data_IF_553664856208
#
_entry.id   IF_553664856208
#
_cell.length_a   1.000
_cell.length_b   1.000
_cell.length_c   1.000
_cell.angle_alpha   90.00
_cell.angle_beta   90.00
_cell.angle_gamma   90.00
#
_symmetry.space_group_name_H-M   'P 1'
#
loop_
_entity.id
_entity.type
_entity.pdbx_description
1 polymer ?
#
# COMPACT_ATOMS: atom_id res chain seq x y z
N UNK A 1 17.99 -2.87 -9.83
CA UNK A 1 17.35 -4.48 -9.19
C UNK A 1 18.32 -5.70 -9.74
N UNK A 2 18.27 -6.58 -9.25
CA UNK A 2 19.11 -7.75 -8.96
C UNK A 2 18.13 -8.52 -10.10
N UNK A 3 19.00 -9.18 -10.88
CA UNK A 3 18.71 -10.09 -11.99
C UNK A 3 18.33 -11.43 -11.31
N UNK A 4 17.61 -11.73 -11.19
CA UNK A 4 16.56 -13.10 -10.54
C UNK A 4 15.64 -14.11 -11.49
N UNK A 5 16.24 -15.51 -11.39
CA UNK A 5 15.45 -16.65 -12.39
C UNK A 5 14.45 -17.76 -11.56
N UNK A 6 13.55 -16.98 -11.78
CA UNK A 6 12.66 -18.50 -11.14
C UNK A 6 11.62 -19.11 -11.88
N UNK A 7 11.36 -20.40 -12.07
CA UNK A 7 10.23 -20.98 -12.23
C UNK A 7 9.25 -20.84 -11.85
N UNK A 8 7.94 -20.87 -12.94
CA UNK A 8 6.88 -20.44 -12.51
C UNK A 8 6.18 -21.60 -13.48
N UNK A 9 4.16 -22.23 -12.93
CA UNK A 9 4.29 -22.84 -13.45
C UNK A 9 3.35 -22.40 -15.16
N UNK A 10 2.71 -22.95 -15.68
CA UNK A 10 1.51 -22.63 -17.16
C UNK A 10 0.62 -21.40 -16.68
N UNK A 11 0.60 -22.05 -15.78
CA UNK A 11 -1.41 -21.17 -14.94
C UNK A 11 -0.72 -19.65 -14.45
N UNK A 12 0.29 -19.81 -13.54
CA UNK A 12 1.11 -18.61 -13.00
C UNK A 12 1.38 -17.84 -14.17
N UNK A 13 2.04 -18.14 -15.08
CA UNK A 13 2.46 -17.01 -16.12
C UNK A 13 0.95 -16.53 -16.70
N UNK A 14 0.70 -17.38 -17.27
CA UNK A 14 -0.65 -16.84 -17.63
C UNK A 14 -1.65 -15.96 -17.60
N UNK A 15 -1.95 -16.21 -16.36
CA UNK A 15 -2.32 -15.52 -15.04
C UNK A 15 -1.33 -13.53 -15.34
N UNK A 16 -0.23 -13.77 -15.14
CA UNK A 16 0.88 -12.69 -14.80
C UNK A 16 0.58 -11.90 -16.22
N UNK A 17 0.69 -12.51 -17.08
CA UNK A 17 0.39 -12.04 -18.83
C UNK A 17 -0.86 -11.30 -18.73
N UNK A 18 -2.09 -11.94 -18.87
CA UNK A 18 -3.35 -11.10 -18.49
C UNK A 18 -3.60 -10.16 -17.43
N UNK A 19 -2.74 -9.98 -16.32
CA UNK A 19 -3.03 -8.57 -15.60
C UNK A 19 -1.95 -7.53 -16.35
N UNK A 20 -0.76 -7.98 -16.69
CA UNK A 20 0.09 -7.15 -17.45
C UNK A 20 -0.05 -6.68 -18.42
N UNK A 21 -0.93 -6.93 -19.54
CA UNK A 21 -2.42 -6.37 -20.24
C UNK A 21 -3.26 -5.78 -20.32
N UNK A 22 -4.05 -6.08 -18.55
CA UNK A 22 -5.12 -5.28 -18.16
C UNK A 22 -4.32 -3.91 -18.14
N UNK A 23 -3.37 -3.88 -17.32
CA UNK A 23 -2.90 -2.61 -16.43
C UNK A 23 -1.80 -1.86 -17.10
N UNK A 24 -1.30 -2.47 -18.44
CA UNK A 24 -0.39 -1.92 -19.26
C UNK A 24 1.18 -1.74 -18.92
N UNK A 25 1.31 -2.54 -18.52
CA UNK A 25 2.66 -2.68 -17.30
C UNK A 25 3.45 -4.20 -17.84
N UNK A 26 5.16 -4.31 -17.88
CA UNK A 26 5.40 -5.37 -17.76
C UNK A 26 5.13 -6.55 -16.49
N UNK A 27 5.21 -7.90 -16.86
CA UNK A 27 5.05 -8.94 -16.79
C UNK A 27 6.23 -8.60 -15.27
N UNK A 28 7.07 -8.11 -15.34
CA UNK A 28 7.89 -8.10 -14.15
C UNK A 28 7.45 -6.61 -13.04
N UNK A 29 6.90 -5.57 -13.45
CA UNK A 29 6.39 -4.93 -12.62
C UNK A 29 5.12 -5.66 -11.68
N UNK A 30 4.24 -6.30 -12.22
CA UNK A 30 3.27 -6.57 -12.15
C UNK A 30 3.64 -8.23 -11.06
N UNK A 31 4.90 -8.90 -10.72
CA UNK A 31 5.45 -9.52 -10.06
C UNK A 31 5.83 -8.89 -8.85
N UNK A 32 6.90 -8.15 -9.18
CA UNK A 32 7.23 -6.78 -8.41
C UNK A 32 5.87 -5.90 -7.35
N UNK A 33 4.91 -6.11 -7.53
CA UNK A 33 3.83 -5.61 -6.93
C UNK A 33 3.28 -6.72 -6.20
N UNK A 34 3.09 -7.78 -6.57
CA UNK A 34 2.48 -8.83 -5.78
C UNK A 34 3.65 -9.26 -4.52
N UNK A 35 4.75 -9.29 -5.10
CA UNK A 35 5.84 -8.93 -4.10
C UNK A 35 5.97 -8.08 -2.82
N UNK A 36 5.61 -6.59 -3.28
CA UNK A 36 5.33 -6.11 -2.36
C UNK A 36 3.84 -5.88 -1.22
N UNK A 37 2.84 -6.84 -2.16
CA UNK A 37 1.71 -6.78 -1.62
C UNK A 37 2.07 -7.78 -0.80
N UNK A 38 2.78 -8.64 -0.86
CA UNK A 38 2.90 -9.77 -0.07
C UNK A 38 3.81 -9.39 1.70
N UNK A 39 4.60 -8.74 1.36
CA UNK A 39 5.54 -8.29 2.16
C UNK A 39 4.64 -7.27 3.21
N UNK A 40 3.61 -6.23 2.89
CA UNK A 40 2.62 -5.63 3.46
C UNK A 40 1.83 -6.56 4.00
N UNK A 41 1.08 -7.60 3.50
CA UNK A 41 -0.11 -8.30 4.11
C UNK A 41 0.33 -9.14 4.93
N UNK A 42 1.96 -9.69 4.90
CA UNK A 42 2.35 -10.61 5.55
C UNK A 42 3.10 -10.20 6.99
N UNK A 43 2.63 -8.83 7.39
CA UNK A 43 3.50 -7.85 8.62
C UNK A 43 5.21 -7.85 8.08
N UNK A 44 5.33 -7.94 7.09
CA UNK A 44 7.03 -8.59 6.51
C UNK A 44 7.49 -7.31 6.43
N UNK A 45 7.00 -6.19 6.14
CA UNK A 45 7.12 -4.40 6.45
C UNK A 45 7.59 -4.70 7.94
N UNK A 46 9.56 -4.80 7.65
CA UNK A 46 9.97 -4.15 9.33
C UNK A 46 9.61 -2.70 9.59
N UNK A 47 9.22 -3.15 11.27
CA UNK A 47 8.34 -1.92 11.61
C UNK A 47 9.16 -0.49 11.27
N UNK A 48 10.45 -0.65 10.78
CA UNK A 48 11.25 0.67 10.22
C UNK A 48 10.16 1.18 9.07
N UNK A 49 9.69 0.74 8.26
CA UNK A 49 9.06 1.00 7.30
C UNK A 49 7.56 1.66 7.48
N UNK A 50 7.03 1.13 8.91
CA UNK A 50 5.86 1.84 9.17
C UNK A 50 5.82 2.50 9.83
N UNK A 51 7.05 3.16 10.91
CA UNK A 51 7.36 4.03 11.41
C UNK A 51 8.23 5.72 10.16
N UNK A 52 8.62 4.76 9.59
CA UNK A 52 9.30 5.78 8.01
C UNK A 52 7.81 6.53 7.23
N UNK A 53 6.93 5.74 7.39
CA UNK A 53 5.34 6.26 6.90
C UNK A 53 5.28 7.41 7.91
N UNK A 54 4.58 6.66 9.43
CA UNK A 54 4.42 7.49 10.47
C UNK A 54 5.01 8.94 10.66
N UNK A 55 6.20 8.76 10.44
CA UNK A 55 6.65 9.85 10.92
C UNK A 55 7.23 11.22 10.30
N UNK A 56 7.04 10.40 8.48
CA UNK A 56 6.56 11.92 7.26
C UNK A 56 5.32 12.31 7.53
N UNK A 57 4.28 11.68 8.09
CA UNK A 57 2.80 12.26 7.83
C UNK A 57 2.76 12.87 9.15
N UNK A 58 3.55 13.02 10.02
CA UNK A 58 3.44 13.84 11.54
C UNK A 58 3.92 15.74 10.98
N UNK A 59 3.17 16.31 11.37
CA UNK A 59 3.08 17.81 10.92
C UNK A 59 2.87 17.89 9.42
N UNK A 60 2.54 17.21 8.26
CA UNK A 60 1.70 17.23 6.94
C UNK A 60 0.54 18.18 7.00
N UNK A 61 -0.32 17.96 8.26
CA UNK A 61 -1.83 17.90 8.42
C UNK A 61 -1.63 18.38 9.66
N UNK A 62 -2.71 19.75 9.59
CA UNK A 62 -3.13 20.59 10.65
C UNK A 62 -4.41 20.84 10.33
N UNK A 63 -5.58 20.51 11.28
CA UNK A 63 -7.07 20.20 11.00
C UNK A 63 -7.54 21.33 12.49
N UNK A 64 -6.64 22.55 12.45
CA UNK A 64 -6.48 23.43 13.32
C UNK A 64 -7.74 23.35 14.17
N UNK A 65 -7.90 22.23 15.19
CA UNK A 65 -8.58 22.15 16.23
C UNK A 65 -7.65 20.89 17.00
N UNK A 66 -7.83 21.04 18.42
CA UNK A 66 -6.60 20.78 19.47
C UNK A 66 -6.75 19.27 20.23
N UNK A 67 -8.26 19.15 19.85
CA UNK A 67 -9.12 17.72 20.74
C UNK A 67 -9.29 17.06 19.66
N UNK A 68 -9.21 17.11 18.35
CA UNK A 68 -9.80 16.03 17.22
C UNK A 68 -9.28 14.25 18.07
N UNK A 69 -8.50 14.10 18.42
CA UNK A 69 -7.90 12.72 18.81
C UNK A 69 -8.90 12.54 19.81
N UNK A 70 -9.61 13.06 21.03
CA UNK A 70 -10.39 13.00 21.76
C UNK A 70 -11.77 12.90 21.55
N UNK A 71 -12.34 13.57 20.56
CA UNK A 71 -13.86 14.18 19.75
C UNK A 71 -13.59 14.00 18.40
N UNK A 72 -13.08 12.48 18.06
CA UNK A 72 -12.76 11.98 16.87
C UNK A 72 -14.46 12.25 16.32
N UNK A 73 -15.41 11.31 16.76
CA UNK A 73 -17.06 11.00 16.25
C UNK A 73 -17.92 12.10 15.88
N UNK A 74 -17.61 12.94 16.97
CA UNK A 74 -18.36 14.57 17.21
C UNK A 74 -17.86 14.85 15.77
N UNK A 75 -16.71 15.26 15.51
CA UNK A 75 -16.35 16.13 13.93
C UNK A 75 -16.72 15.45 13.14
N UNK A 76 -16.50 14.07 12.97
CA UNK A 76 -17.07 13.39 11.91
C UNK A 76 -18.55 13.54 11.67
N UNK A 77 -19.38 13.48 12.83
CA UNK A 77 -20.90 13.74 13.13
C UNK A 77 -21.43 14.65 12.80
N UNK A 78 -20.52 16.17 12.77
CA UNK A 78 -20.51 17.37 12.51
C UNK A 78 -20.81 17.72 10.85
N UNK A 79 -19.51 16.92 10.50
CA UNK A 79 -19.24 17.05 8.98
C UNK A 79 -20.19 16.31 7.91
N UNK A 80 -20.54 15.18 8.21
CA UNK A 80 -21.52 14.42 7.31
C UNK A 80 -23.05 14.50 7.65
N UNK A 81 -23.13 15.83 8.67
CA UNK A 81 -24.31 16.57 8.54
C UNK A 81 -25.04 17.74 7.57
N UNK A 82 -23.84 18.20 6.63
CA UNK A 82 -24.15 18.32 5.46
C UNK A 82 -24.73 17.83 4.44
#
# INVERSE_FOLDING_TARGET
MIRTQIQLTEEQYKMLKEISAKKNTSIAEVVRECIAYYSASKCMISNKEKYKKAINSIGKFKSGKKDISINHDKYLAEDFKK
#
